data_IF_483056192803
#
_entry.id   IF_483056192803
#
_cell.length_a   1.000
_cell.length_b   1.000
_cell.length_c   1.000
_cell.angle_alpha   90.00
_cell.angle_beta   90.00
_cell.angle_gamma   90.00
#
_symmetry.space_group_name_H-M   'P 1'
#
loop_
_entity.id
_entity.type
_entity.pdbx_description
1 polymer ?
#
# COMPACT_ATOMS: atom_id res chain seq x y z
N UNK A 1 -27.58 7.21 -15.72
CA UNK A 1 -27.05 7.97 -14.83
C UNK A 1 -26.41 9.53 -15.45
N UNK A 2 -27.54 10.57 -16.03
CA UNK A 2 -26.99 11.72 -16.73
C UNK A 2 -26.45 12.49 -14.87
N UNK A 3 -27.11 12.12 -13.69
CA UNK A 3 -26.83 13.13 -12.58
C UNK A 3 -25.48 12.87 -11.87
N UNK A 4 -25.26 11.23 -11.84
CA UNK A 4 -23.78 10.99 -11.62
C UNK A 4 -22.97 11.09 -12.61
N UNK A 5 -22.97 11.22 -13.84
CA UNK A 5 -21.68 11.83 -14.84
C UNK A 5 -21.54 13.60 -14.33
N UNK A 6 -22.12 14.32 -14.36
CA UNK A 6 -22.69 15.30 -14.19
C UNK A 6 -21.60 15.60 -13.06
N UNK A 7 -21.81 15.13 -11.40
CA UNK A 7 -21.34 15.50 -10.45
C UNK A 7 -19.89 14.86 -10.34
N UNK A 8 -19.25 14.03 -11.38
CA UNK A 8 -17.91 13.18 -11.52
C UNK A 8 -17.31 13.85 -12.03
N UNK A 9 -17.89 14.83 -13.17
CA UNK A 9 -17.28 15.96 -14.25
C UNK A 9 -17.11 17.80 -13.70
N UNK A 10 -18.05 17.66 -12.71
CA UNK A 10 -17.62 18.89 -11.59
C UNK A 10 -16.75 18.86 -11.11
N UNK A 11 -16.56 17.71 -10.27
CA UNK A 11 -15.35 17.34 -8.87
C UNK A 11 -14.36 17.20 -8.90
N UNK A 12 -13.58 17.20 -8.20
CA UNK A 12 -12.12 17.10 -8.75
C UNK A 12 -11.90 15.12 -8.80
N UNK A 13 -12.64 14.50 -8.76
CA UNK A 13 -12.55 13.00 -9.15
C UNK A 13 -13.52 12.06 -8.09
N UNK A 14 -13.44 11.32 -7.37
CA UNK A 14 -14.49 10.24 -6.67
C UNK A 14 -13.64 9.29 -5.99
N UNK A 15 -13.96 8.87 -5.19
CA UNK A 15 -13.80 7.80 -4.21
C UNK A 15 -14.98 6.66 -4.39
N UNK A 16 -14.73 5.53 -5.10
CA UNK A 16 -15.36 4.43 -5.21
C UNK A 16 -15.18 3.27 -4.01
N UNK A 17 -16.82 3.36 -3.28
CA UNK A 17 -16.25 2.21 -2.21
C UNK A 17 -17.23 0.95 -2.70
N UNK A 18 -16.42 0.09 -2.35
CA UNK A 18 -17.10 -1.52 -2.64
C UNK A 18 -17.41 -2.31 -1.47
N UNK A 19 -18.89 -3.07 -1.54
CA UNK A 19 -19.58 -3.81 -0.73
C UNK A 19 -18.56 -4.82 -0.73
N UNK A 20 -18.50 -5.59 -1.82
CA UNK A 20 -17.42 -7.02 -2.04
C UNK A 20 -16.20 -6.83 -0.90
N UNK A 21 -15.27 -5.63 -1.09
CA UNK A 21 -14.16 -5.20 -0.34
C UNK A 21 -14.40 -5.45 0.90
N UNK A 22 -15.66 -4.42 1.60
CA UNK A 22 -16.34 -4.20 2.57
C UNK A 22 -16.34 -5.86 3.01
N UNK A 23 -17.26 -6.59 2.70
CA UNK A 23 -17.54 -7.89 3.30
C UNK A 23 -16.42 -8.87 3.53
N UNK A 24 -15.26 -8.63 2.78
CA UNK A 24 -14.22 -9.09 2.54
C UNK A 24 -12.97 -8.60 3.76
N UNK A 25 -13.24 -7.73 4.45
CA UNK A 25 -12.92 -7.07 5.87
C UNK A 25 -11.78 -5.91 5.40
N UNK A 26 -11.84 -5.85 4.05
CA UNK A 26 -10.61 -4.61 4.10
C UNK A 26 -11.75 -3.21 4.08
N UNK A 27 -10.88 -2.88 5.20
CA UNK A 27 -11.55 -0.88 5.82
C UNK A 27 -10.55 -0.48 6.09
N UNK A 28 -10.62 1.00 5.43
CA UNK A 28 -11.82 1.26 4.11
C UNK A 28 -12.22 0.92 3.18
N UNK A 29 -12.59 0.36 2.41
CA UNK A 29 -13.31 -0.45 1.08
C UNK A 29 -13.72 0.41 -0.16
N UNK A 30 -12.07 1.65 -0.09
CA UNK A 30 -11.87 2.10 -1.41
C UNK A 30 -11.37 1.05 -2.03
N UNK A 31 -12.19 1.52 -3.85
CA UNK A 31 -11.76 0.63 -4.56
C UNK A 31 -10.15 1.63 -5.44
N UNK A 32 -9.17 1.22 -4.92
CA UNK A 32 -7.91 2.01 -5.55
C UNK A 32 -7.27 2.14 -7.05
N UNK A 33 -8.23 1.10 -7.87
CA UNK A 33 -8.26 1.30 -9.23
C UNK A 33 -9.03 2.21 -10.07
N UNK A 34 -10.17 2.41 -9.40
CA UNK A 34 -10.91 3.52 -9.99
C UNK A 34 -11.35 4.62 -9.66
N UNK A 35 -10.25 4.86 -8.42
CA UNK A 35 -10.81 6.52 -7.67
C UNK A 35 -9.64 6.96 -8.20
N UNK A 36 -10.42 8.44 -8.44
CA UNK A 36 -9.54 9.39 -8.85
C UNK A 36 -9.81 10.33 -8.03
N UNK A 37 -8.40 11.16 -7.75
CA UNK A 37 -8.39 12.75 -7.59
C UNK A 37 -7.53 13.05 -8.36
N UNK A 38 -7.71 14.56 -8.65
CA UNK A 38 -6.39 15.14 -9.32
C UNK A 38 -5.80 16.31 -8.75
N UNK A 39 -6.43 16.84 -7.85
CA UNK A 39 -6.09 17.96 -7.18
C UNK A 39 -5.20 16.53 -5.83
N UNK A 40 -6.20 16.30 -5.14
CA UNK A 40 -5.41 15.19 -4.22
C UNK A 40 -3.76 14.65 -4.53
N UNK A 41 -3.79 14.02 -5.73
CA UNK A 41 -2.43 13.75 -6.75
C UNK A 41 -1.82 14.61 -6.57
N UNK A 42 -2.05 15.78 -7.49
CA UNK A 42 -0.63 17.23 -7.10
C UNK A 42 -0.71 17.41 -5.77
N UNK A 43 -1.22 18.12 -4.82
CA UNK A 43 -0.94 18.00 -3.71
C UNK A 43 -0.14 17.09 -2.98
N UNK A 44 0.08 16.04 -3.10
CA UNK A 44 1.07 14.86 -2.40
C UNK A 44 2.29 15.22 -2.47
N UNK A 45 2.95 14.95 -1.54
CA UNK A 45 4.60 15.00 -0.99
C UNK A 45 5.27 14.11 -2.32
N UNK A 46 6.78 14.56 -2.69
CA UNK A 46 7.21 13.81 -3.49
C UNK A 46 7.49 12.38 -3.14
N UNK A 47 7.62 11.89 -2.08
CA UNK A 47 8.15 10.95 -1.67
C UNK A 47 6.96 9.45 -1.75
N UNK A 48 6.08 10.67 -1.44
CA UNK A 48 4.45 9.52 -1.77
C UNK A 48 3.66 9.19 -2.64
N UNK A 49 4.34 10.62 -3.65
CA UNK A 49 4.10 10.34 -5.42
C UNK A 49 4.60 9.23 -6.11
N UNK A 50 5.58 8.83 -5.32
CA UNK A 50 6.61 7.91 -5.78
C UNK A 50 6.13 6.71 -5.67
N UNK A 51 5.93 6.23 -4.54
CA UNK A 51 5.60 5.38 -4.06
C UNK A 51 3.51 4.77 -3.96
N UNK A 52 2.87 5.81 -4.19
CA UNK A 52 1.54 5.37 -4.67
C UNK A 52 1.13 5.06 -5.89
N UNK A 53 2.31 6.25 -6.99
CA UNK A 53 1.78 5.55 -8.51
C UNK A 53 2.61 4.15 -8.61
N UNK A 54 3.79 3.37 -7.97
CA UNK A 54 3.93 2.20 -8.09
C UNK A 54 2.62 1.34 -7.47
N UNK A 55 2.01 1.53 -6.03
CA UNK A 55 1.06 0.63 -5.66
C UNK A 55 0.14 1.12 -6.77
N UNK A 56 -0.47 1.95 -6.80
CA UNK A 56 -1.78 2.05 -8.10
C UNK A 56 -1.73 1.09 -9.46
N UNK A 57 0.25 0.94 -9.59
CA UNK A 57 0.26 -0.23 -10.91
C UNK A 57 -0.06 -1.45 -10.67
N UNK A 58 0.54 -1.79 -9.24
CA UNK A 58 0.82 -3.04 -8.62
C UNK A 58 -0.85 -3.70 -8.31
N UNK A 59 -1.58 -2.98 -7.78
CA UNK A 59 -2.91 -3.07 -7.47
C UNK A 59 -3.86 -3.36 -8.74
N UNK A 60 -3.50 -2.90 -10.11
CA UNK A 60 -4.17 -2.97 -11.32
C UNK A 60 -3.77 -3.87 -11.93
N UNK A 61 -2.48 -4.80 -11.89
CA UNK A 61 -1.57 -5.97 -12.23
C UNK A 61 -2.92 -6.99 -11.36
N UNK A 62 -2.65 -6.69 -9.74
CA UNK A 62 -3.20 -7.53 -8.91
C UNK A 62 -4.53 -7.97 -9.42
N UNK A 63 -5.37 -7.11 -9.71
CA UNK A 63 -6.64 -7.46 -9.75
C UNK A 63 -6.89 -8.39 -11.14
N UNK A 64 -6.19 -7.59 -12.13
CA UNK A 64 -6.20 -8.66 -13.22
C UNK A 64 -6.01 -9.91 -13.60
N UNK A 65 -5.06 -10.20 -12.71
CA UNK A 65 -4.32 -11.38 -12.40
C UNK A 65 -4.90 -12.31 -11.25
N UNK A 66 -5.92 -11.81 -10.35
CA UNK A 66 -6.78 -12.45 -9.21
C UNK A 66 -7.89 -13.01 -10.56
N UNK A 67 -8.59 -12.30 -10.94
CA UNK A 67 -9.58 -12.86 -12.15
C UNK A 67 -9.06 -14.04 -12.41
N UNK A 68 -8.17 -13.93 -13.03
CA UNK A 68 -7.38 -15.30 -13.52
C UNK A 68 -6.98 -16.71 -12.87
N UNK A 69 -6.92 -16.06 -11.75
CA UNK A 69 -6.16 -17.38 -10.68
C UNK A 69 -7.24 -18.21 -10.24
N UNK A 70 -8.32 -17.50 -10.06
CA UNK A 70 -9.98 -18.34 -10.28
C UNK A 70 -10.60 -19.26 -11.18
N UNK A 71 -9.71 -19.43 -12.05
CA UNK A 71 -10.29 -20.35 -12.87
C UNK A 71 -9.29 -21.12 -13.57
N UNK A 72 -7.80 -20.83 -13.17
CA UNK A 72 -6.57 -21.93 -13.85
C UNK A 72 -6.00 -22.33 -12.28
N UNK A 73 -5.68 -23.57 -12.35
CA UNK A 73 -5.59 -24.61 -11.43
C UNK A 73 -3.57 -24.46 -11.65
N UNK A 74 -3.23 -23.82 -12.85
CA UNK A 74 -1.41 -23.95 -12.74
C UNK A 74 -1.43 -22.48 -12.94
N UNK A 75 -0.76 -22.05 -12.05
CA UNK A 75 0.10 -21.14 -12.54
C UNK A 75 1.08 -20.62 -11.93
N UNK A 76 2.21 -19.74 -12.79
CA UNK A 76 3.71 -19.64 -13.37
C UNK A 76 4.01 -18.85 -12.13
N UNK A 77 5.12 -19.18 -11.47
CA UNK A 77 5.85 -18.15 -10.08
C UNK A 77 6.24 -17.03 -10.33
N UNK A 78 6.10 -16.19 -11.26
CA UNK A 78 6.07 -15.09 -11.70
C UNK A 78 4.92 -14.14 -11.16
N UNK A 79 3.13 -15.23 -11.80
CA UNK A 79 1.94 -14.37 -11.40
C UNK A 79 1.65 -14.70 -9.92
N UNK A 80 2.10 -15.88 -9.37
CA UNK A 80 1.87 -16.20 -8.06
C UNK A 80 2.49 -15.42 -7.29
N UNK A 81 3.93 -15.08 -7.53
CA UNK A 81 4.27 -13.28 -6.95
C UNK A 81 3.99 -12.15 -6.43
N UNK A 82 3.34 -12.20 -7.61
CA UNK A 82 2.62 -10.77 -8.44
C UNK A 82 0.76 -10.71 -7.19
N UNK A 83 0.24 -11.69 -7.47
CA UNK A 83 -1.00 -11.69 -6.59
C UNK A 83 -0.54 -12.20 -5.23
N UNK A 84 0.70 -13.00 -4.68
CA UNK A 84 1.22 -12.42 -3.09
C UNK A 84 1.25 -10.91 -2.78
N UNK A 85 2.35 -10.46 -3.37
CA UNK A 85 2.66 -8.90 -3.21
C UNK A 85 1.39 -8.29 -3.22
N UNK A 86 0.20 -8.62 -4.13
CA UNK A 86 -0.93 -7.31 -4.56
C UNK A 86 -1.89 -7.67 -3.20
N UNK A 87 -1.95 -9.00 -2.84
CA UNK A 87 -2.37 -9.59 -1.71
C UNK A 87 -2.23 -8.76 -0.02
N UNK A 88 -1.14 -9.22 -0.08
CA UNK A 88 -0.09 -8.34 0.97
C UNK A 88 -0.14 -6.64 1.25
N UNK A 89 -0.02 -6.19 -0.15
CA UNK A 89 -0.53 -4.34 -0.21
C UNK A 89 -1.94 -4.50 0.06
N UNK A 90 -2.88 -4.71 0.18
CA UNK A 90 -3.96 -4.78 0.72
C UNK A 90 -3.97 -4.59 1.76
N UNK A 91 -3.57 -5.63 2.20
CA UNK A 91 -3.68 -5.51 4.25
C UNK A 91 -2.83 -4.54 4.61
N UNK A 92 -1.70 -3.67 4.42
CA UNK A 92 -1.53 -2.94 4.43
C UNK A 92 -2.09 -1.58 4.43
N UNK A 93 -2.94 -1.34 3.24
CA UNK A 93 -4.10 -0.62 3.40
C UNK A 93 -5.11 -0.87 4.73
N UNK A 94 -5.31 -1.56 4.97
CA UNK A 94 -6.41 -1.63 6.02
C UNK A 94 -6.43 -0.95 7.37
N UNK A 95 -7.13 -0.25 7.77
CA UNK A 95 -6.63 0.84 8.85
C UNK A 95 -7.83 0.89 9.53
N UNK A 96 -7.71 0.86 11.11
CA UNK A 96 -8.59 1.11 11.97
C UNK A 96 -9.20 2.68 11.77
N UNK A 97 -10.71 2.84 12.10
CA UNK A 97 -11.11 3.55 12.38
C UNK A 97 -10.76 4.75 13.52
N UNK A 98 -10.85 5.91 13.02
CA UNK A 98 -10.53 7.25 14.44
C UNK A 98 -8.97 6.72 14.57
N UNK A 99 -8.07 6.17 13.41
CA UNK A 99 -6.38 5.86 13.51
C UNK A 99 -5.76 6.57 12.37
N UNK A 100 -5.61 8.01 12.48
CA UNK A 100 -4.97 8.27 11.17
C UNK A 100 -3.20 8.03 11.16
N UNK A 101 -3.00 7.61 10.14
CA UNK A 101 -1.53 7.47 10.24
C UNK A 101 -0.83 8.57 9.70
N UNK A 102 0.35 9.34 10.41
CA UNK A 102 1.24 10.11 9.25
C UNK A 102 1.73 9.90 8.43
N UNK A 103 1.92 10.74 7.39
CA UNK A 103 1.82 10.98 5.79
C UNK A 103 3.57 10.07 5.64
N UNK A 104 4.62 9.96 6.38
CA UNK A 104 5.89 9.56 6.20
C UNK A 104 5.61 8.07 6.77
N UNK A 105 4.85 7.81 8.04
CA UNK A 105 4.81 6.48 8.20
C UNK A 105 3.65 5.84 7.09
N UNK A 106 3.00 6.37 6.69
CA UNK A 106 2.66 5.78 5.54
C UNK A 106 3.44 5.24 4.23
N UNK A 107 4.55 6.76 3.37
CA UNK A 107 5.12 6.06 2.84
C UNK A 107 6.09 5.10 3.28
N UNK A 108 6.47 5.16 4.21
CA UNK A 108 7.29 4.05 4.56
C UNK A 108 6.51 2.73 4.49
N UNK A 109 5.45 2.36 5.28
CA UNK A 109 4.95 1.29 4.97
C UNK A 109 4.60 0.85 3.49
N UNK A 110 4.23 1.91 2.81
CA UNK A 110 3.81 1.55 1.40
C UNK A 110 5.29 1.22 0.06
N UNK A 111 6.52 1.83 0.51
CA UNK A 111 7.42 1.58 0.35
C UNK A 111 8.06 -0.01 0.61
N UNK A 112 7.51 -0.76 1.70
CA UNK A 112 7.68 -2.16 2.06
C UNK A 112 6.81 -2.74 0.95
N UNK A 113 5.23 -2.30 0.74
CA UNK A 113 4.83 -3.08 0.27
C UNK A 113 5.11 -3.59 -1.36
N UNK A 114 5.47 -2.10 -1.63
CA UNK A 114 5.64 -1.74 -3.62
C UNK A 114 7.05 -2.84 -4.18
N UNK A 115 7.89 -2.29 -2.93
CA UNK A 115 9.49 -3.14 -3.04
C UNK A 115 9.38 -4.72 -3.08
N UNK A 116 8.45 -5.00 -2.58
CA UNK A 116 8.24 -6.64 -1.98
C UNK A 116 9.07 -7.38 -1.01
N UNK A 117 9.28 -6.11 -0.06
CA UNK A 117 10.12 -6.81 1.33
C UNK A 117 8.99 -7.55 1.74
N UNK A 118 7.65 -8.04 1.91
CA UNK A 118 6.70 -8.79 2.84
C UNK A 118 7.03 -9.65 2.47
N UNK A 119 7.43 -10.14 0.92
CA UNK A 119 7.86 -11.65 0.60
C UNK A 119 7.79 -12.74 1.75
N UNK A 120 8.33 -13.01 2.28
CA UNK A 120 8.70 -14.19 3.54
C UNK A 120 7.82 -13.65 4.58
N UNK A 121 7.14 -12.21 5.08
CA UNK A 121 6.04 -12.64 5.67
C UNK A 121 4.72 -13.06 5.82
N UNK A 122 4.28 -13.83 6.53
CA UNK A 122 2.91 -14.77 6.61
C UNK A 122 1.45 -13.54 6.10
N UNK A 123 0.83 -13.69 5.68
CA UNK A 123 -0.27 -12.87 5.13
C UNK A 123 -0.94 -12.29 6.44
N UNK A 124 -0.98 -13.09 7.31
CA UNK A 124 -2.11 -13.55 8.39
C UNK A 124 -1.21 -12.35 9.43
N UNK A 125 0.11 -12.34 9.09
CA UNK A 125 1.08 -11.72 9.97
C UNK A 125 1.65 -9.79 9.60
N UNK A 126 1.00 -9.72 8.46
CA UNK A 126 1.04 -8.06 7.72
C UNK A 126 1.11 -7.38 8.98
N UNK A 127 -0.35 -7.25 8.95
CA UNK A 127 -0.56 -6.02 10.61
C UNK A 127 0.50 -5.89 11.61
N UNK A 128 0.90 -7.54 12.00
CA UNK A 128 1.93 -7.16 13.36
C UNK A 128 3.03 -6.84 13.01
N UNK A 129 3.14 -7.31 11.19
CA UNK A 129 4.54 -6.57 10.94
C UNK A 129 4.91 -5.19 10.85
N UNK A 130 3.79 -4.79 10.05
CA UNK A 130 3.72 -2.88 10.15
C UNK A 130 3.90 -2.40 11.56
N UNK A 131 3.19 -2.69 12.21
CA UNK A 131 3.04 -2.49 13.64
C UNK A 131 4.61 -2.72 14.22
N UNK A 132 5.09 -3.63 14.36
CA UNK A 132 6.87 -3.59 14.87
C UNK A 132 7.46 -2.79 13.66
N UNK A 133 7.53 -2.84 12.69
CA UNK A 133 8.13 -1.78 11.55
C UNK A 133 8.20 -0.29 12.13
N UNK A 134 6.87 0.22 12.06
CA UNK A 134 6.23 1.38 12.44
C UNK A 134 6.94 1.82 14.12
N UNK A 135 7.06 0.85 15.13
CA UNK A 135 7.93 1.13 16.29
C UNK A 135 9.08 1.46 16.32
N UNK A 136 10.13 0.64 15.54
CA UNK A 136 11.19 1.04 15.01
C UNK A 136 11.47 2.23 14.56
N UNK A 137 10.55 2.44 13.61
CA UNK A 137 10.91 3.63 13.02
C UNK A 137 10.71 4.86 13.58
N UNK A 138 9.78 4.97 14.85
CA UNK A 138 9.34 5.93 15.15
C UNK A 138 10.41 5.83 16.02
N UNK A 139 11.04 5.05 16.98
CA UNK A 139 12.02 5.33 18.18
C UNK A 139 13.26 5.65 17.66
N UNK A 140 14.17 4.62 16.27
CA UNK A 140 15.20 4.81 16.11
C UNK A 140 15.49 5.55 14.69
N UNK A 141 14.16 5.58 14.13
CA UNK A 141 14.79 6.40 12.60
C UNK A 141 14.18 7.45 12.76
N UNK A 142 13.31 8.63 13.64
CA UNK A 142 11.98 9.41 13.42
C UNK A 142 12.92 10.95 12.59
N UNK A 143 14.27 11.05 12.70
CA UNK A 143 14.69 12.19 12.00
C UNK A 143 15.48 11.23 10.85
N UNK A 144 16.19 10.18 11.18
CA UNK A 144 17.02 9.93 9.98
C UNK A 144 16.15 9.31 8.58
N UNK A 145 15.25 8.90 9.00
CA UNK A 145 14.21 8.79 7.75
C UNK A 145 12.92 9.45 7.88
N UNK A 146 12.35 9.44 8.95
CA UNK A 146 10.76 9.67 8.70
C UNK A 146 10.48 11.33 8.72
N UNK A 147 11.55 11.60 9.04
CA UNK A 147 11.48 13.53 9.25
C UNK A 147 11.75 13.65 7.48
N UNK A 148 12.69 12.84 7.06
CA UNK A 148 12.85 13.04 5.73
C UNK A 148 12.33 12.52 4.42
N UNK A 149 11.45 11.84 4.87
CA UNK A 149 9.98 11.09 4.17
C UNK A 149 9.13 12.58 4.31
N UNK A 150 8.73 12.84 5.25
CA UNK A 150 7.79 14.24 5.66
C UNK A 150 8.40 15.41 4.95
N UNK A 151 9.44 15.53 4.36
CA UNK A 151 10.12 16.47 3.77
C UNK A 151 10.08 16.16 2.23
N UNK A 152 9.33 14.73 1.93
CA UNK A 152 9.54 14.39 0.51
C UNK A 152 10.41 13.73 -0.06
N UNK A 153 11.83 13.86 0.96
CA UNK A 153 13.25 13.20 -0.11
C UNK A 153 12.76 11.40 0.46
N UNK A 154 13.48 10.98 -0.65
CA UNK A 154 13.43 9.65 -0.67
C UNK A 154 14.65 9.11 -1.23
N UNK A 155 15.52 9.30 -1.19
CA UNK A 155 17.17 9.01 -1.14
C UNK A 155 17.37 7.52 -0.58
N UNK A 156 18.60 7.11 -1.63
CA UNK A 156 19.08 5.48 -1.56
C UNK A 156 19.51 5.69 -0.62
N UNK A 157 20.01 6.48 0.50
CA UNK A 157 20.07 6.36 2.05
C UNK A 157 18.89 6.09 3.24
N UNK A 158 17.84 6.77 2.56
CA UNK A 158 16.55 6.26 3.27
C UNK A 158 16.13 5.06 2.92
N UNK A 159 15.92 4.39 1.60
CA UNK A 159 15.94 3.44 0.93
C UNK A 159 16.27 1.89 1.65
N UNK A 160 17.87 2.73 1.96
CA UNK A 160 18.22 0.99 2.26
C UNK A 160 18.16 1.00 3.80
N UNK A 161 18.03 2.05 4.61
CA UNK A 161 17.59 2.21 5.99
C UNK A 161 16.39 1.32 5.82
N UNK A 162 15.22 1.29 5.38
CA UNK A 162 13.85 0.86 4.96
C UNK A 162 13.95 -0.55 4.98
N UNK A 163 14.64 -0.60 4.32
CA UNK A 163 14.93 -1.97 3.57
C UNK A 163 15.92 -3.07 4.30
N UNK A 164 16.72 -2.69 4.93
CA UNK A 164 17.45 -3.23 6.62
C UNK A 164 16.68 -3.28 7.38
N UNK A 165 15.77 -2.40 8.13
CA UNK A 165 14.85 -2.48 9.16
C UNK A 165 13.98 -3.48 8.46
N UNK A 166 13.38 -3.07 7.87
CA UNK A 166 12.32 -4.52 6.87
C UNK A 166 12.44 -5.94 7.27
N UNK A 167 13.78 -6.01 6.64
CA UNK A 167 14.28 -7.54 6.80
C UNK A 167 14.81 -7.91 7.83
N UNK A 168 15.14 -7.42 8.92
CA UNK A 168 15.17 -7.67 10.31
C UNK A 168 14.03 -7.67 11.01
N UNK A 169 13.05 -7.35 11.01
CA UNK A 169 11.47 -7.18 11.26
C UNK A 169 10.81 -8.89 10.61
N UNK A 170 10.72 -8.76 9.13
CA UNK A 170 10.24 -10.09 8.43
C UNK A 170 10.88 -11.36 8.71
N UNK A 171 11.99 -10.94 9.05
CA UNK A 171 12.39 -12.20 9.77
C UNK A 171 11.92 -12.77 10.95
N UNK A 172 10.96 -12.11 11.78
CA UNK A 172 10.23 -12.53 12.62
C UNK A 172 8.75 -13.08 12.52
N UNK A 173 8.72 -12.40 11.14
CA UNK A 173 7.08 -13.12 10.86
C UNK A 173 6.77 -13.89 9.58
N UNK A 174 8.21 -14.56 9.22
CA UNK A 174 8.06 -15.66 8.15
C UNK A 174 7.03 -16.77 8.39
N UNK A 175 6.50 -17.34 7.24
CA UNK A 175 5.69 -18.24 6.93
C UNK A 175 6.53 -19.66 7.02
#
# INVERSE_FOLDING_TARGET
AYIPTNVISITDGQIYLDSNLFNQGFRPAIDVGISVSRVGGSAQIKSMKKVAGTLKIDQAQYRELEAFAKFSSDMDPVTAMTIDRGRKNNQLLIQAQYSPMPVEEQVAVLYCGTHGLLKDVNIDKVCNFQEAFLQVMRSQYADSVLAKLREGNLSDEVCQTIEKVAADIAGQYKA
#
